data_IF_411694096616
#
_entry.id   IF_411694096616
#
_cell.length_a   1.000
_cell.length_b   1.000
_cell.length_c   1.000
_cell.angle_alpha   90.00
_cell.angle_beta   90.00
_cell.angle_gamma   90.00
#
_symmetry.space_group_name_H-M   'P 1'
#
loop_
_entity.id
_entity.type
_entity.pdbx_description
1 polymer ?
#
# COMPACT_ATOMS: atom_id res chain seq x y z
N UNK A 1 16.79 23.05 21.45
CA UNK A 1 16.14 21.84 21.88
C UNK A 1 14.61 22.29 21.78
N UNK A 2 14.05 22.50 20.66
CA UNK A 2 12.41 23.16 20.81
C UNK A 2 11.38 22.24 20.38
N UNK A 3 10.59 22.56 21.30
CA UNK A 3 9.38 20.96 21.61
C UNK A 3 8.27 21.56 21.25
N UNK A 4 7.55 21.53 19.53
CA UNK A 4 6.11 22.33 19.87
C UNK A 4 4.97 20.67 20.44
N UNK A 5 4.16 21.66 21.54
CA UNK A 5 3.25 20.99 21.77
C UNK A 5 1.88 21.15 20.97
N UNK A 6 1.70 20.38 19.87
CA UNK A 6 1.11 20.20 19.10
C UNK A 6 -0.64 20.86 18.98
N UNK A 7 -1.21 20.76 20.88
CA UNK A 7 -2.53 20.77 21.09
C UNK A 7 -2.72 21.97 21.37
N UNK A 8 -1.84 23.08 21.58
CA UNK A 8 -1.90 24.38 22.13
C UNK A 8 -2.09 25.32 21.31
N UNK A 9 -1.70 24.84 19.64
CA UNK A 9 -2.62 25.68 18.47
C UNK A 9 -3.89 25.70 18.17
N UNK A 10 -4.09 24.49 18.44
CA UNK A 10 -5.51 23.91 17.85
C UNK A 10 -6.88 24.86 19.03
N UNK A 11 -6.57 25.03 20.42
CA UNK A 11 -7.33 25.45 21.16
C UNK A 11 -7.36 26.55 21.51
N UNK A 12 -6.72 27.95 20.81
CA UNK A 12 -6.60 29.41 20.50
C UNK A 12 -6.40 30.20 22.01
N UNK A 13 -5.59 29.22 22.72
CA UNK A 13 -4.83 29.92 23.86
C UNK A 13 -4.08 30.72 23.31
N UNK A 14 -3.38 31.89 24.09
CA UNK A 14 -2.63 32.86 23.50
C UNK A 14 -1.35 32.79 23.89
N UNK A 15 -0.53 33.18 22.48
CA UNK A 15 0.86 33.06 22.57
C UNK A 15 1.56 33.97 23.35
N UNK A 16 2.12 32.85 25.33
CA UNK A 16 3.10 33.26 25.75
C UNK A 16 3.92 33.36 24.72
N UNK A 17 4.03 35.29 24.44
CA UNK A 17 5.87 35.24 23.46
C UNK A 17 6.74 35.29 24.70
N UNK A 18 7.30 34.81 25.94
CA UNK A 18 7.70 35.02 26.85
C UNK A 18 8.99 33.88 26.74
N UNK A 19 10.60 34.12 26.26
CA UNK A 19 11.86 33.11 26.27
C UNK A 19 12.12 32.97 27.71
N UNK A 20 10.94 32.45 28.52
CA UNK A 20 11.35 31.62 29.48
C UNK A 20 10.45 30.68 30.07
N UNK A 21 9.39 30.65 29.38
CA UNK A 21 8.36 29.41 29.40
C UNK A 21 8.74 27.54 29.63
N UNK A 22 10.64 27.99 29.51
CA UNK A 22 10.58 26.37 29.33
C UNK A 22 10.08 25.22 30.56
N UNK A 23 10.04 25.96 31.96
CA UNK A 23 9.57 25.29 32.90
C UNK A 23 8.34 25.17 33.12
N UNK A 24 7.31 25.63 33.05
CA UNK A 24 5.63 25.94 33.11
C UNK A 24 5.39 24.91 31.49
N UNK A 25 5.82 24.03 31.02
CA UNK A 25 5.46 22.89 29.93
C UNK A 25 5.13 21.82 30.47
N UNK A 26 5.97 21.78 31.92
CA UNK A 26 5.33 20.39 32.64
C UNK A 26 4.15 20.33 33.53
N UNK A 27 3.90 21.62 33.58
CA UNK A 27 2.54 21.67 34.66
C UNK A 27 1.22 22.05 33.24
N UNK A 28 1.36 22.29 32.01
CA UNK A 28 0.36 22.03 31.41
C UNK A 28 -0.58 20.87 31.20
N UNK A 29 -1.89 21.31 31.98
CA UNK A 29 -2.52 20.01 32.39
C UNK A 29 -3.60 18.89 31.02
N UNK A 30 -2.87 19.96 29.41
CA UNK A 30 -3.00 19.41 28.48
C UNK A 30 -2.45 18.65 27.92
N UNK A 31 -0.83 19.10 28.29
CA UNK A 31 0.00 18.10 27.73
C UNK A 31 0.82 17.35 28.30
N UNK A 32 -0.36 16.53 29.97
CA UNK A 32 0.54 15.91 30.68
C UNK A 32 0.36 14.22 29.92
N UNK A 33 0.53 13.91 28.68
CA UNK A 33 0.07 12.31 28.23
C UNK A 33 0.88 12.53 26.42
N UNK A 34 1.16 13.93 26.46
CA UNK A 34 2.21 14.23 24.74
C UNK A 34 2.87 13.55 24.72
N UNK A 35 3.37 11.80 24.28
CA UNK A 35 4.88 11.82 24.24
C UNK A 35 5.26 13.17 23.08
N UNK A 36 6.83 13.50 23.45
CA UNK A 36 7.66 14.50 22.56
C UNK A 36 7.99 13.73 21.46
N UNK A 37 7.46 13.29 20.55
CA UNK A 37 7.36 12.91 19.20
C UNK A 37 8.90 13.48 18.50
N UNK A 38 9.91 13.21 18.79
CA UNK A 38 10.97 14.40 17.96
C UNK A 38 10.56 14.28 16.42
N UNK A 39 10.24 15.46 15.67
CA UNK A 39 10.29 15.78 13.98
C UNK A 39 11.44 14.87 13.28
N UNK A 40 12.64 14.38 14.16
CA UNK A 40 13.46 13.38 13.47
C UNK A 40 13.26 11.95 13.39
N UNK A 41 12.46 11.48 14.76
CA UNK A 41 12.09 9.99 14.56
C UNK A 41 10.85 10.00 13.68
N UNK A 42 9.93 11.00 13.62
CA UNK A 42 8.91 10.84 12.65
C UNK A 42 9.58 10.54 10.90
N UNK A 43 10.58 11.47 10.53
CA UNK A 43 11.16 11.41 9.19
C UNK A 43 12.42 10.26 9.13
N UNK A 44 13.15 9.64 10.16
CA UNK A 44 14.11 8.84 9.50
C UNK A 44 13.34 7.49 9.13
N UNK A 45 12.96 6.80 9.36
CA UNK A 45 11.73 5.48 9.03
C UNK A 45 11.45 5.32 8.05
N UNK A 46 10.73 6.80 7.82
CA UNK A 46 9.75 6.65 6.12
C UNK A 46 10.46 6.62 4.78
N UNK A 47 11.70 6.87 4.51
CA UNK A 47 12.89 6.85 3.44
C UNK A 47 12.69 5.06 3.33
N UNK A 48 13.15 4.29 4.07
CA UNK A 48 13.53 3.13 4.35
C UNK A 48 11.78 2.33 4.17
N UNK A 49 11.25 3.02 5.35
CA UNK A 49 9.58 2.55 4.54
C UNK A 49 9.50 2.44 2.99
N UNK A 50 9.27 3.20 2.68
CA UNK A 50 9.09 3.73 1.12
C UNK A 50 9.78 2.93 0.08
N UNK A 51 11.02 2.80 0.36
CA UNK A 51 12.15 1.74 -0.32
C UNK A 51 11.72 0.16 -0.23
N UNK A 52 11.30 -0.03 0.67
CA UNK A 52 10.67 -1.51 1.39
C UNK A 52 9.32 -1.85 0.68
N UNK A 53 8.09 -0.56 0.65
CA UNK A 53 7.37 -0.70 -0.38
C UNK A 53 7.52 -1.32 -1.79
N UNK A 54 7.94 -0.27 -2.21
CA UNK A 54 8.65 -0.01 -3.43
C UNK A 54 9.20 -1.48 -4.10
N UNK A 55 9.77 -2.06 -3.78
CA UNK A 55 10.86 -3.56 -3.72
C UNK A 55 9.27 -4.39 -3.92
N UNK A 56 8.49 -4.05 -3.11
CA UNK A 56 7.28 -4.88 -2.55
C UNK A 56 6.56 -5.27 -4.07
N UNK A 57 6.26 -3.76 -4.23
CA UNK A 57 5.22 -3.67 -5.41
C UNK A 57 5.76 -4.14 -6.54
N UNK A 58 7.28 -4.34 -6.91
CA UNK A 58 8.15 -4.62 -8.06
C UNK A 58 7.98 -6.25 -8.07
N UNK A 59 7.86 -6.66 -6.87
CA UNK A 59 7.79 -8.11 -6.53
C UNK A 59 7.08 -8.56 -6.65
N UNK A 60 5.57 -7.97 -6.42
CA UNK A 60 4.47 -8.37 -6.57
C UNK A 60 3.82 -8.43 -8.02
N UNK A 61 4.29 -7.49 -8.79
CA UNK A 61 4.35 -6.98 -10.33
C UNK A 61 4.55 -8.27 -11.21
N UNK A 62 6.40 -8.45 -10.39
CA UNK A 62 6.37 -9.52 -11.54
C UNK A 62 6.01 -11.20 -10.97
N UNK A 63 5.45 -11.12 -9.73
CA UNK A 63 4.33 -12.48 -9.38
C UNK A 63 3.50 -12.44 -10.06
N UNK A 64 2.43 -11.19 -10.51
CA UNK A 64 1.26 -11.12 -10.99
C UNK A 64 1.50 -11.45 -12.96
N UNK A 65 2.97 -10.82 -13.18
CA UNK A 65 3.23 -11.27 -14.95
C UNK A 65 3.67 -12.84 -14.77
N UNK A 66 3.80 -13.36 -13.72
CA UNK A 66 4.30 -15.23 -13.46
C UNK A 66 3.16 -16.01 -13.26
N UNK A 67 1.81 -15.66 -12.88
CA UNK A 67 0.55 -16.00 -12.79
C UNK A 67 -0.33 -15.81 -13.92
N UNK A 68 -0.22 -14.69 -14.63
CA UNK A 68 -0.84 -14.69 -15.98
C UNK A 68 -0.49 -15.62 -16.84
N UNK A 69 1.12 -15.30 -17.11
CA UNK A 69 1.81 -16.61 -17.93
C UNK A 69 1.19 -18.07 -17.69
N UNK A 70 1.00 -18.52 -15.99
CA UNK A 70 0.70 -19.58 -15.85
C UNK A 70 -1.25 -19.69 -16.33
N UNK A 71 -1.56 -18.61 -16.47
CA UNK A 71 -3.18 -18.64 -16.67
C UNK A 71 -3.18 -19.04 -18.14
N UNK A 72 -2.28 -18.06 -19.06
CA UNK A 72 -2.45 -17.96 -20.41
C UNK A 72 -2.08 -20.03 -20.63
N UNK A 73 -0.72 -20.10 -20.58
CA UNK A 73 -1.09 -21.62 -20.20
C UNK A 73 -1.87 -22.56 -20.43
N UNK A 74 -2.41 -22.58 -19.09
CA UNK A 74 -3.56 -23.13 -19.29
C UNK A 74 -4.89 -23.00 -20.11
N UNK A 75 -5.38 -21.64 -20.20
CA UNK A 75 -6.24 -21.20 -21.31
C UNK A 75 -5.90 -22.36 -22.62
N UNK A 76 -4.45 -22.22 -22.94
CA UNK A 76 -3.80 -22.38 -23.80
C UNK A 76 -4.23 -24.29 -24.43
N UNK A 77 -3.81 -24.72 -23.25
CA UNK A 77 -4.13 -25.94 -23.37
C UNK A 77 -5.88 -26.34 -23.36
N UNK A 78 -7.05 -25.61 -22.60
CA UNK A 78 -8.05 -25.68 -23.23
C UNK A 78 -8.76 -25.75 -23.97
N UNK A 79 -7.89 -24.89 -24.98
CA UNK A 79 -8.12 -24.62 -26.21
C UNK A 79 -7.84 -25.40 -27.28
N UNK A 80 -6.48 -26.38 -26.88
CA UNK A 80 -5.89 -27.41 -27.94
C UNK A 80 -6.74 -28.74 -27.65
N UNK A 81 -7.56 -29.36 -26.50
CA UNK A 81 -7.98 -29.97 -25.72
C UNK A 81 -9.63 -29.62 -26.69
N UNK A 82 -10.01 -28.60 -26.90
CA UNK A 82 -11.24 -29.00 -27.79
C UNK A 82 -11.00 -28.31 -29.12
N UNK A 83 -9.89 -28.34 -29.89
CA UNK A 83 -9.33 -28.39 -30.88
C UNK A 83 -9.75 -30.06 -31.53
N UNK A 84 -8.75 -30.22 -30.38
CA UNK A 84 -8.40 -32.31 -31.08
C UNK A 84 -9.80 -32.75 -30.55
N UNK A 85 -11.35 -32.28 -30.06
CA UNK A 85 -12.45 -32.91 -29.73
C UNK A 85 -12.90 -33.26 -31.11
N UNK A 86 -12.58 -34.02 -32.13
CA UNK A 86 -13.96 -34.14 -32.86
C UNK A 86 -15.20 -34.68 -33.13
N UNK A 87 -15.61 -34.72 -31.48
CA UNK A 87 -17.22 -34.91 -31.26
C UNK A 87 -17.94 -33.30 -30.91
N UNK A 88 -16.55 -32.47 -30.81
CA UNK A 88 -17.65 -30.75 -31.06
C UNK A 88 -17.66 -30.54 -32.35
N UNK A 89 -19.24 -30.24 -32.88
CA UNK A 89 -19.79 -29.90 -34.62
C UNK A 89 -20.15 -28.77 -34.69
N UNK A 90 -20.29 -27.83 -33.13
CA UNK A 90 -20.73 -26.76 -33.29
C UNK A 90 -20.01 -25.71 -32.06
N UNK A 91 -20.10 -24.45 -32.34
CA UNK A 91 -19.72 -23.40 -31.53
C UNK A 91 -20.47 -23.46 -29.96
N UNK A 92 -21.58 -24.04 -30.08
CA UNK A 92 -22.44 -24.28 -28.67
C UNK A 92 -21.27 -25.55 -27.64
N UNK A 93 -21.47 -26.27 -28.52
CA UNK A 93 -20.44 -27.20 -27.77
C UNK A 93 -19.58 -26.68 -27.16
N UNK A 94 -18.30 -26.29 -27.96
CA UNK A 94 -16.96 -25.76 -27.65
C UNK A 94 -17.13 -24.61 -26.23
N UNK A 95 -18.30 -23.79 -26.94
CA UNK A 95 -18.81 -23.17 -25.52
C UNK A 95 -18.68 -23.98 -23.65
N UNK A 96 -19.78 -24.60 -24.60
CA UNK A 96 -19.92 -25.59 -23.33
C UNK A 96 -18.45 -26.11 -22.67
N UNK A 97 -17.85 -26.73 -23.25
CA UNK A 97 -17.05 -27.19 -23.07
C UNK A 97 -15.59 -27.21 -22.67
N UNK A 98 -15.72 -25.68 -23.16
CA UNK A 98 -14.06 -24.52 -22.82
C UNK A 98 -15.19 -23.91 -21.05
N UNK A 99 -15.99 -23.69 -20.69
CA UNK A 99 -16.58 -23.95 -19.71
C UNK A 99 -16.66 -24.82 -18.36
N UNK A 100 -16.49 -25.87 -19.38
CA UNK A 100 -16.46 -27.11 -18.05
C UNK A 100 -14.91 -27.26 -18.11
N UNK A 101 -14.18 -27.36 -18.95
CA UNK A 101 -12.81 -27.57 -18.55
C UNK A 101 -12.35 -26.16 -17.95
N UNK A 102 -12.85 -25.09 -17.82
CA UNK A 102 -12.04 -23.82 -16.90
C UNK A 102 -12.98 -23.99 -15.83
N UNK A 103 -13.74 -24.93 -15.31
CA UNK A 103 -14.02 -25.24 -14.41
C UNK A 103 -12.78 -26.33 -13.11
N UNK A 104 -12.07 -26.48 -14.66
CA UNK A 104 -11.07 -27.54 -13.96
C UNK A 104 -9.73 -27.07 -12.59
N UNK A 105 -8.96 -27.83 -11.95
CA UNK A 105 -8.00 -27.42 -10.87
C UNK A 105 -7.35 -26.46 -11.06
N UNK A 106 -6.78 -27.06 -12.42
CA UNK A 106 -5.53 -26.09 -12.92
C UNK A 106 -6.01 -24.28 -13.01
N UNK A 107 -7.22 -24.55 -14.34
CA UNK A 107 -7.40 -23.42 -14.50
C UNK A 107 -7.55 -22.74 -13.34
N UNK A 108 -8.84 -23.09 -12.32
CA UNK A 108 -9.03 -22.29 -11.46
C UNK A 108 -8.23 -22.02 -10.17
N UNK A 109 -6.93 -22.43 -9.66
CA UNK A 109 -5.87 -22.49 -9.02
C UNK A 109 -4.87 -21.84 -9.85
N UNK A 110 -4.44 -21.49 -11.24
CA UNK A 110 -3.87 -20.31 -12.19
C UNK A 110 -4.61 -19.03 -11.79
N UNK A 111 -5.99 -18.52 -11.96
CA UNK A 111 -6.89 -17.76 -11.85
C UNK A 111 -6.83 -17.17 -10.58
N UNK A 112 -7.02 -18.22 -9.36
CA UNK A 112 -6.89 -17.43 -8.04
C UNK A 112 -5.95 -16.99 -7.64
N UNK A 113 -4.42 -17.86 -8.60
CA UNK A 113 -3.06 -16.80 -7.99
C UNK A 113 -2.80 -16.06 -8.54
N UNK A 114 -3.28 -15.29 -9.61
CA UNK A 114 -3.29 -14.23 -10.57
C UNK A 114 -4.29 -13.35 -9.76
N UNK A 115 -5.60 -13.59 -9.44
CA UNK A 115 -5.85 -12.49 -8.34
C UNK A 115 -5.17 -12.27 -6.83
N UNK A 116 -5.29 -13.07 -6.38
CA UNK A 116 -4.44 -12.83 -5.37
C UNK A 116 -3.06 -11.98 -5.40
N UNK A 117 -2.09 -12.48 -6.34
CA UNK A 117 -1.63 -11.37 -6.65
C UNK A 117 -1.61 -10.14 -7.69
N UNK A 118 -2.90 -9.58 -8.19
CA UNK A 118 -3.35 -8.53 -8.09
C UNK A 118 -3.54 -7.61 -6.95
N UNK A 119 -4.72 -8.54 -6.24
CA UNK A 119 -5.01 -7.75 -4.64
C UNK A 119 -3.76 -7.17 -3.93
N UNK A 120 -2.68 -7.96 -3.55
CA UNK A 120 -1.45 -7.52 -3.13
C UNK A 120 -0.51 -6.83 -4.13
N UNK A 121 -0.67 -6.44 -5.07
CA UNK A 121 -0.34 -5.12 -6.07
C UNK A 121 -0.93 -4.11 -5.77
N UNK A 122 -2.07 -4.38 -5.72
CA UNK A 122 -3.11 -3.01 -5.38
C UNK A 122 -3.11 -2.90 -4.02
N UNK A 123 -3.05 -3.86 -2.79
CA UNK A 123 -2.53 -3.41 -1.11
C UNK A 123 -1.33 -2.64 -1.30
N UNK A 124 -0.27 -3.50 -2.18
CA UNK A 124 1.29 -2.25 -1.74
C UNK A 124 1.37 -1.23 -2.51
N UNK A 125 0.70 -1.18 -3.32
CA UNK A 125 0.64 0.62 -4.17
C UNK A 125 -0.14 1.55 -3.70
N UNK A 126 -1.19 1.36 -2.49
CA UNK A 126 -1.52 2.00 -1.50
C UNK A 126 -0.98 2.77 -0.46
N UNK A 127 -0.66 1.54 -0.20
CA UNK A 127 0.56 1.48 1.42
C UNK A 127 1.99 2.53 0.94
N UNK A 128 2.47 2.13 -0.07
CA UNK A 128 3.33 2.72 -0.42
C UNK A 128 2.64 4.27 -0.92
N UNK A 129 1.95 4.46 -1.71
CA UNK A 129 1.40 6.14 -1.65
C UNK A 129 0.96 6.78 -0.16
N UNK A 130 0.51 5.64 0.50
CA UNK A 130 0.09 6.98 1.94
C UNK A 130 1.69 7.16 2.61
N UNK A 131 2.54 6.14 2.43
CA UNK A 131 4.06 6.85 2.96
C UNK A 131 4.59 7.54 2.50
N UNK A 132 4.38 7.82 0.96
CA UNK A 132 4.91 9.05 0.52
C UNK A 132 4.45 10.21 0.64
N UNK A 133 2.79 10.64 0.74
CA UNK A 133 2.06 11.51 1.69
C UNK A 133 2.59 11.66 3.12
N UNK A 134 3.17 10.86 3.56
CA UNK A 134 3.58 10.89 5.12
C UNK A 134 4.38 11.58 5.04
N UNK A 135 5.77 11.41 4.71
CA UNK A 135 6.79 11.62 4.49
C UNK A 135 6.69 13.33 3.85
N UNK A 136 5.85 13.44 2.82
CA UNK A 136 5.59 15.02 2.62
C UNK A 136 5.38 15.62 3.62
N UNK A 137 3.87 15.30 4.16
CA UNK A 137 3.55 16.19 5.13
C UNK A 137 5.16 16.59 6.13
N UNK A 138 5.73 15.48 6.43
CA UNK A 138 6.51 15.39 7.67
C UNK A 138 7.60 16.82 7.17
N UNK A 139 7.90 16.88 5.90
CA UNK A 139 8.75 17.60 5.33
C UNK A 139 8.20 18.78 5.41
N UNK A 140 6.95 19.13 5.22
CA UNK A 140 6.41 20.51 5.08
C UNK A 140 6.20 21.20 6.48
N UNK A 141 5.91 20.12 8.01
CA UNK A 141 6.28 20.38 8.81
C UNK A 141 7.35 20.76 9.61
N UNK A 142 8.40 19.93 8.82
CA UNK A 142 9.69 20.44 9.39
C UNK A 142 10.14 21.96 8.85
N UNK A 143 9.75 22.22 7.22
CA UNK A 143 9.77 23.71 6.48
C UNK A 143 8.98 24.78 7.57
N UNK A 144 8.38 24.55 7.71
CA UNK A 144 7.25 25.26 8.26
C UNK A 144 8.00 25.89 9.93
N UNK A 145 8.31 24.94 10.61
CA UNK A 145 8.90 25.09 12.11
C UNK A 145 10.40 25.61 11.72
N UNK A 146 11.53 25.18 10.98
CA UNK A 146 12.19 26.29 10.78
C UNK A 146 12.39 27.68 10.00
N UNK A 147 10.84 28.39 9.45
CA UNK A 147 10.90 29.43 8.71
C UNK A 147 9.91 29.99 10.00
N UNK A 148 9.46 29.55 11.13
CA UNK A 148 8.74 30.60 12.88
C UNK A 148 9.92 30.93 13.43
#
# INVERSE_FOLDING_TARGET
>A
MDYACLYCEASGTQRTTDRHAIEDLENCSYCKGTTRISLSDLLLPLPGKIERLSRAVLWSETRMHQAQAKLDAATAEIERTIAEDSSLKNDQQRKAKRSELMQGEAYQTAQQRLQKAQEDYQSLKIDRQLAMNQFEAAKLMVQAHLAA
#
